data_IF_876246498192
#
_entry.id   IF_876246498192
#
_cell.length_a   1.000
_cell.length_b   1.000
_cell.length_c   1.000
_cell.angle_alpha   90.00
_cell.angle_beta   90.00
_cell.angle_gamma   90.00
#
_symmetry.space_group_name_H-M   'P 1'
#
loop_
_entity.id
_entity.type
_entity.pdbx_description
1 polymer ?
#
# COMPACT_ATOMS: atom_id res chain seq x y z
N UNK A 1 -52.46 30.38 7.70
CA UNK A 1 -52.34 28.77 7.97
C UNK A 1 -50.73 28.56 7.59
N UNK A 2 -49.47 28.41 8.03
CA UNK A 2 -48.65 28.94 7.38
C UNK A 2 -47.47 27.12 8.23
N UNK A 3 -47.32 26.87 6.36
CA UNK A 3 -47.05 25.53 6.14
C UNK A 3 -45.37 24.79 6.73
N UNK A 4 -44.86 24.45 8.04
CA UNK A 4 -43.57 24.65 8.35
C UNK A 4 -43.10 23.06 7.81
N UNK A 5 -42.91 22.76 6.39
CA UNK A 5 -42.39 21.74 5.87
C UNK A 5 -41.53 21.57 4.91
N UNK A 6 -40.59 22.64 5.23
CA UNK A 6 -39.46 23.11 4.39
C UNK A 6 -38.09 23.33 4.71
N UNK A 7 -37.99 22.70 5.94
CA UNK A 7 -36.40 23.49 6.20
C UNK A 7 -35.67 22.17 6.63
N UNK A 8 -35.98 21.07 6.86
CA UNK A 8 -35.38 19.66 6.85
C UNK A 8 -34.51 19.70 5.73
N UNK A 9 -34.96 19.77 4.85
CA UNK A 9 -34.28 19.04 3.62
C UNK A 9 -32.69 19.01 3.31
N UNK A 10 -31.90 20.29 3.81
CA UNK A 10 -30.92 21.00 3.32
C UNK A 10 -29.77 20.50 4.49
N UNK A 11 -29.93 19.67 5.53
CA UNK A 11 -28.77 19.28 6.06
C UNK A 11 -28.19 17.93 5.91
N UNK A 12 -28.77 17.23 4.72
CA UNK A 12 -28.45 15.54 4.61
C UNK A 12 -27.60 15.85 2.87
N UNK A 13 -27.17 16.86 2.37
CA UNK A 13 -26.23 17.21 1.44
C UNK A 13 -24.50 17.42 1.87
N UNK A 14 -24.26 18.21 3.11
CA UNK A 14 -23.00 18.59 3.84
C UNK A 14 -22.21 16.98 4.18
N UNK A 15 -22.44 15.81 4.43
CA UNK A 15 -22.08 14.83 4.81
C UNK A 15 -20.96 13.81 3.90
N UNK A 16 -21.53 13.82 2.60
CA UNK A 16 -20.67 13.09 1.45
C UNK A 16 -19.21 14.14 0.90
N UNK A 17 -18.81 14.49 1.35
CA UNK A 17 -17.08 15.17 1.09
C UNK A 17 -16.30 15.06 2.02
N UNK A 18 -16.38 14.69 3.14
CA UNK A 18 -15.15 14.20 3.92
C UNK A 18 -15.17 13.02 4.01
N UNK A 19 -14.73 12.34 2.75
CA UNK A 19 -13.49 11.25 2.45
C UNK A 19 -12.47 10.99 3.40
N UNK A 20 -12.27 10.50 4.01
CA UNK A 20 -11.16 10.53 4.75
C UNK A 20 -9.92 10.53 4.12
N UNK A 21 -9.43 11.30 3.43
CA UNK A 21 -7.68 11.27 2.72
C UNK A 21 -7.29 9.62 4.15
N UNK A 22 -7.27 8.72 3.10
CA UNK A 22 -6.67 7.29 3.83
C UNK A 22 -5.26 7.30 4.14
N UNK A 23 -4.37 8.87 4.14
CA UNK A 23 -3.12 9.29 4.78
C UNK A 23 -3.15 8.78 6.52
N UNK A 24 -2.64 7.94 6.80
CA UNK A 24 -2.36 7.63 8.02
C UNK A 24 -3.15 6.70 9.07
N UNK A 25 -3.61 5.91 8.04
CA UNK A 25 -4.46 4.76 8.38
C UNK A 25 -3.04 3.56 9.37
N UNK A 26 -3.18 3.62 10.93
CA UNK A 26 -2.07 2.45 11.11
C UNK A 26 -2.59 1.63 11.05
N UNK A 27 -1.83 0.23 10.22
CA UNK A 27 -2.34 -0.98 9.86
C UNK A 27 -2.60 -2.01 10.86
N UNK A 28 -4.00 -2.63 11.36
CA UNK A 28 -3.59 -2.68 12.65
C UNK A 28 -4.35 -4.07 12.85
N UNK A 29 -4.39 -4.71 11.13
CA UNK A 29 -4.80 -6.65 11.11
C UNK A 29 -3.75 -6.34 9.86
N UNK A 30 -3.55 -8.06 9.50
CA UNK A 30 -3.53 -8.64 8.05
C UNK A 30 -4.40 -7.87 7.27
N UNK A 31 -5.81 -8.09 7.38
CA UNK A 31 -7.34 -7.87 6.57
C UNK A 31 -6.63 -6.09 6.40
N UNK A 32 -6.03 -5.44 7.23
CA UNK A 32 -5.92 -3.79 6.62
C UNK A 32 -5.02 -4.04 5.61
N UNK A 33 -4.00 -4.56 5.78
CA UNK A 33 -3.20 -4.75 4.76
C UNK A 33 -3.29 -5.56 3.16
N UNK A 34 -4.25 -6.49 3.45
CA UNK A 34 -5.20 -7.29 2.34
C UNK A 34 -5.51 -5.82 2.01
N UNK A 35 -6.87 -5.24 2.38
CA UNK A 35 -7.78 -4.63 1.67
C UNK A 35 -6.79 -3.49 0.78
N UNK A 36 -6.13 -2.66 1.50
CA UNK A 36 -4.75 -1.79 0.92
C UNK A 36 -4.36 -2.00 -0.28
N UNK A 37 -3.76 -3.33 -0.54
CA UNK A 37 -3.05 -4.03 -1.71
C UNK A 37 -4.38 -4.07 -3.05
N UNK A 38 -6.02 -4.04 -3.07
CA UNK A 38 -6.97 -4.32 -3.77
C UNK A 38 -7.34 -2.85 -4.39
N UNK A 39 -6.33 -1.47 -4.07
CA UNK A 39 -6.28 -0.61 -4.57
C UNK A 39 -5.78 0.39 -5.61
N UNK A 40 -6.13 -0.68 -6.84
CA UNK A 40 -5.25 -0.78 -8.34
C UNK A 40 -3.80 -0.62 -7.73
N UNK A 41 -2.94 0.04 -8.16
CA UNK A 41 -1.39 0.30 -8.16
C UNK A 41 -0.98 0.15 -6.89
N UNK A 42 -0.28 -0.94 -6.09
CA UNK A 42 0.22 -0.58 -4.94
C UNK A 42 1.56 -1.31 -4.42
N UNK A 43 2.64 -0.54 -4.08
CA UNK A 43 3.94 -1.21 -3.74
C UNK A 43 4.21 -0.94 -2.18
N UNK A 44 3.96 -2.32 -1.67
CA UNK A 44 4.17 -2.60 -0.37
C UNK A 44 5.98 -3.23 -0.26
N UNK A 45 6.64 -2.48 0.72
CA UNK A 45 8.13 -2.86 1.24
C UNK A 45 7.61 -3.30 2.84
N UNK A 46 7.78 -4.98 2.20
CA UNK A 46 7.46 -5.50 4.19
C UNK A 46 9.72 -5.52 4.33
N UNK A 47 9.48 -5.23 5.77
CA UNK A 47 10.98 -5.11 6.26
C UNK A 47 10.64 -5.58 7.91
N UNK A 48 12.01 -5.57 8.28
CA UNK A 48 11.97 -5.94 9.97
C UNK A 48 12.35 -4.81 10.46
N UNK A 49 11.78 -4.76 12.42
CA UNK A 49 12.35 -3.77 12.64
C UNK A 49 14.03 -3.25 12.51
N UNK A 50 15.05 -4.74 12.99
CA UNK A 50 16.14 -4.45 13.20
C UNK A 50 17.12 -4.05 11.82
N UNK A 51 15.84 -3.91 10.50
CA UNK A 51 17.01 -4.02 9.18
C UNK A 51 16.14 -2.33 8.59
N UNK A 52 15.82 -1.86 9.33
CA UNK A 52 15.36 -0.74 9.08
C UNK A 52 16.07 0.18 8.05
N UNK A 53 17.46 0.37 8.50
CA UNK A 53 18.12 1.16 7.91
C UNK A 53 18.98 0.58 6.27
N UNK A 54 18.18 -0.80 5.57
CA UNK A 54 18.46 -1.16 4.30
C UNK A 54 16.76 -0.94 4.05
N UNK A 55 16.33 -0.52 4.40
CA UNK A 55 15.02 -0.21 3.73
C UNK A 55 15.12 0.54 2.06
N UNK A 56 14.62 0.65 1.27
CA UNK A 56 14.40 1.25 0.12
C UNK A 56 14.10 2.52 -0.27
N UNK A 57 13.71 3.64 0.04
CA UNK A 57 13.02 4.59 -0.20
C UNK A 57 12.10 4.73 -1.18
N UNK A 58 11.45 4.18 -1.23
CA UNK A 58 9.74 4.14 -2.43
C UNK A 58 9.05 5.52 -1.96
N UNK A 59 8.82 6.27 -0.73
CA UNK A 59 8.04 7.28 -1.05
C UNK A 59 8.23 8.36 -2.25
N UNK A 60 9.29 8.26 -2.99
CA UNK A 60 9.46 8.71 -3.86
C UNK A 60 8.71 8.29 -5.09
N UNK A 61 8.37 7.35 -5.29
CA UNK A 61 7.05 6.46 -6.30
C UNK A 61 6.11 7.32 -6.69
N UNK A 62 5.83 7.37 -8.05
CA UNK A 62 3.89 8.17 -8.19
C UNK A 62 3.34 7.04 -9.02
N UNK A 63 1.90 7.86 -9.09
CA UNK A 63 1.02 6.87 -9.45
C UNK A 63 0.88 5.43 -8.89
N UNK A 64 0.85 5.25 -7.30
CA UNK A 64 0.97 4.19 -6.91
C UNK A 64 0.62 4.16 -5.33
N UNK A 65 -0.36 3.25 -4.66
CA UNK A 65 -0.08 4.03 -3.42
C UNK A 65 1.22 2.68 -2.33
N UNK A 66 1.77 4.18 -1.63
CA UNK A 66 2.85 3.16 -1.00
C UNK A 66 2.67 2.60 0.41
N UNK A 67 3.02 1.31 0.65
CA UNK A 67 2.77 0.46 2.04
C UNK A 67 4.06 -0.10 2.66
N UNK A 68 3.99 0.68 4.03
CA UNK A 68 5.14 -0.06 5.04
C UNK A 68 4.55 -0.98 5.61
N UNK A 69 5.35 -2.07 5.98
CA UNK A 69 5.18 -3.20 6.57
C UNK A 69 6.20 -3.76 6.80
N UNK A 70 5.95 -4.33 8.72
CA UNK A 70 6.67 -4.99 9.49
C UNK A 70 6.33 -5.72 9.55
N UNK A 71 7.58 -7.05 9.81
CA UNK A 71 7.23 -8.56 9.69
C UNK A 71 7.42 -8.74 11.79
N UNK A 72 7.80 -7.68 12.23
CA UNK A 72 7.94 -7.78 13.46
C UNK A 72 6.30 -7.36 14.34
N UNK A 73 5.93 -6.14 13.47
CA UNK A 73 4.50 -5.95 13.87
C UNK A 73 3.35 -6.47 14.57
N UNK A 74 3.73 -6.93 15.79
CA UNK A 74 2.97 -7.51 16.94
C UNK A 74 1.22 -7.87 16.34
N UNK A 75 0.54 -6.99 15.68
CA UNK A 75 -0.40 -7.15 15.31
C UNK A 75 -0.69 -8.06 13.85
N UNK A 76 -0.11 -7.65 13.32
CA UNK A 76 -0.09 -8.58 11.71
C UNK A 76 1.12 -9.07 11.21
N UNK A 77 2.28 -9.14 11.77
CA UNK A 77 3.70 -9.23 11.23
C UNK A 77 3.74 -10.51 10.63
N UNK A 78 3.87 -11.48 11.58
CA UNK A 78 4.00 -13.21 11.73
C UNK A 78 2.50 -13.61 10.67
N UNK A 79 1.64 -12.88 10.93
CA UNK A 79 0.15 -13.62 9.12
C UNK A 79 0.88 -13.06 8.26
N UNK A 80 1.20 -12.00 8.33
CA UNK A 80 1.63 -10.83 6.87
C UNK A 80 2.64 -11.90 6.22
N UNK A 81 3.76 -12.24 6.98
CA UNK A 81 4.98 -12.78 6.97
C UNK A 81 4.61 -14.48 6.27
N UNK A 82 4.02 -14.85 6.50
CA UNK A 82 3.12 -16.46 6.65
C UNK A 82 2.30 -16.10 4.92
N UNK A 83 1.51 -15.51 4.93
CA UNK A 83 0.48 -15.41 4.33
C UNK A 83 1.01 -14.86 2.54
N UNK A 84 1.90 -13.83 2.65
CA UNK A 84 2.89 -13.64 1.56
C UNK A 84 4.03 -14.47 1.72
N UNK A 85 4.22 -15.27 2.20
CA UNK A 85 5.76 -16.11 2.05
C UNK A 85 6.30 -15.32 1.91
N UNK A 86 6.78 -14.26 2.61
CA UNK A 86 8.25 -13.06 3.54
C UNK A 86 9.36 -14.68 3.99
N UNK A 87 10.17 -14.55 2.85
CA UNK A 87 11.34 -15.49 3.28
C UNK A 87 13.08 -14.72 3.60
N UNK A 88 12.86 -13.39 3.33
CA UNK A 88 13.95 -12.13 3.90
C UNK A 88 13.32 -10.50 3.38
N UNK A 89 14.26 -10.04 4.25
CA UNK A 89 13.95 -8.36 4.36
C UNK A 89 14.98 -8.24 3.50
N UNK A 90 15.09 -6.44 3.02
CA UNK A 90 13.78 -6.38 2.65
C UNK A 90 12.95 -6.88 1.65
N UNK A 91 11.69 -7.27 1.28
CA UNK A 91 10.99 -7.74 0.22
C UNK A 91 10.18 -6.58 -0.25
N UNK A 92 10.24 -5.94 -1.38
CA UNK A 92 8.95 -5.38 -2.28
C UNK A 92 8.53 -6.28 -3.20
N UNK A 93 7.02 -5.31 -2.94
CA UNK A 93 6.07 -6.10 -3.72
C UNK A 93 5.18 -5.28 -4.72
N UNK A 94 4.84 -5.62 -5.84
CA UNK A 94 3.81 -4.38 -7.08
C UNK A 94 2.69 -5.35 -6.99
N UNK A 95 1.83 -4.57 -6.00
CA UNK A 95 0.50 -5.07 -6.65
C UNK A 95 -0.64 -4.36 -7.65
N UNK A 96 -1.25 -4.97 -8.36
CA UNK A 96 -2.38 -4.40 -9.20
C UNK A 96 -4.12 -5.18 -8.93
N UNK A 97 -4.74 -4.52 -8.10
CA UNK A 97 -5.96 -4.50 -7.93
C UNK A 97 -5.94 -6.25 -6.95
N UNK A 98 -4.99 -6.25 -6.03
CA UNK A 98 -4.56 -7.42 -5.37
C UNK A 98 -4.04 -8.61 -6.00
N UNK A 99 -3.99 -8.51 -6.87
CA UNK A 99 -2.68 -9.27 -8.01
C UNK A 99 -1.44 -8.95 -7.70
N UNK A 100 -0.65 -9.60 -7.03
CA UNK A 100 1.03 -9.54 -7.19
C UNK A 100 1.50 -9.87 -8.60
N UNK A 101 2.15 -8.19 -9.13
CA UNK A 101 2.70 -8.31 -10.38
C UNK A 101 4.06 -8.79 -10.33
N UNK A 102 5.27 -8.40 -9.76
CA UNK A 102 6.35 -8.55 -9.56
C UNK A 102 6.86 -8.59 -7.88
N UNK A 103 7.97 -9.22 -7.63
CA UNK A 103 8.45 -9.09 -6.14
C UNK A 103 10.24 -9.52 -6.31
N UNK A 104 10.58 -8.18 -5.27
CA UNK A 104 12.14 -8.34 -5.32
C UNK A 104 12.19 -8.59 -3.91
N UNK A 105 12.78 -9.47 -3.48
CA UNK A 105 13.88 -10.44 -2.58
C UNK A 105 15.15 -9.83 -2.24
N UNK A 106 15.44 -9.36 -1.02
CA UNK A 106 16.93 -9.51 -0.71
C UNK A 106 17.59 -10.73 -0.65
N UNK A 107 18.95 -10.76 -1.09
CA UNK A 107 19.65 -12.33 -0.48
C UNK A 107 19.92 -12.49 1.30
N UNK A 108 21.02 -13.10 1.37
CA UNK A 108 21.58 -13.09 2.59
C UNK A 108 22.24 -11.59 3.02
N UNK A 109 22.29 -11.00 2.09
CA UNK A 109 22.87 -9.68 2.75
C UNK A 109 21.54 -8.36 3.59
N UNK A 110 20.72 -9.04 2.77
CA UNK A 110 19.63 -8.40 3.69
C UNK A 110 19.51 -6.79 2.76
N UNK A 111 19.87 -6.81 1.89
CA UNK A 111 19.79 -5.48 1.13
C UNK A 111 19.24 -6.04 -0.26
N UNK A 112 19.03 -4.65 -1.12
CA UNK A 112 18.66 -4.66 -2.94
C UNK A 112 19.20 -3.24 -3.11
N UNK A 113 19.69 -3.47 -4.09
CA UNK A 113 20.06 -2.28 -4.72
C UNK A 113 19.25 -1.34 -5.24
N UNK A 114 19.25 -0.43 -4.60
CA UNK A 114 17.61 0.49 -4.73
C UNK A 114 17.87 1.73 -5.96
N UNK A 115 19.03 1.87 -6.26
CA UNK A 115 18.84 2.13 -7.94
C UNK A 115 18.02 1.58 -8.85
N UNK A 116 18.71 0.00 -9.04
CA UNK A 116 18.60 -1.13 -9.87
C UNK A 116 16.45 -1.01 -9.19
N UNK A 117 16.47 -1.57 -8.06
CA UNK A 117 14.86 -1.93 -7.84
C UNK A 117 13.97 -0.45 -7.89
N UNK A 118 14.07 0.47 -7.80
CA UNK A 118 13.69 1.66 -8.25
C UNK A 118 12.86 1.58 -9.59
N UNK A 119 14.02 1.80 -10.33
CA UNK A 119 13.87 1.71 -11.85
C UNK A 119 13.37 0.53 -12.36
N UNK A 120 13.15 -0.56 -11.97
CA UNK A 120 12.51 -2.00 -12.54
C UNK A 120 11.03 -1.82 -11.67
N UNK A 121 11.04 -1.00 -10.82
CA UNK A 121 9.33 -0.57 -9.70
C UNK A 121 8.79 0.46 -10.63
N UNK A 122 9.72 1.41 -11.65
CA UNK A 122 8.23 2.46 -11.86
C UNK A 122 8.66 2.11 -13.54
N UNK A 123 9.55 1.01 -14.10
CA UNK A 123 9.15 0.38 -15.18
C UNK A 123 7.64 -0.59 -15.05
N UNK A 124 7.64 -1.09 -13.71
CA UNK A 124 6.02 -1.88 -13.69
C UNK A 124 4.88 -0.99 -14.10
N UNK A 125 4.83 0.14 -13.04
CA UNK A 125 4.48 0.85 -12.63
C UNK A 125 3.81 1.72 -14.34
N UNK A 126 4.87 2.13 -14.84
CA UNK A 126 4.45 2.68 -16.27
C UNK A 126 3.84 1.52 -16.85
N UNK A 127 3.86 0.00 -16.97
CA UNK A 127 3.64 -0.92 -17.61
C UNK A 127 1.86 -0.82 -16.82
N UNK A 128 1.34 -0.65 -15.87
CA UNK A 128 0.25 -0.54 -15.45
C UNK A 128 -0.70 0.56 -16.13
N UNK A 129 0.22 1.48 -16.01
CA UNK A 129 -0.69 2.77 -16.76
C UNK A 129 -0.99 2.61 -17.94
N UNK A 130 0.08 2.21 -18.56
CA UNK A 130 -0.15 2.20 -20.28
C UNK A 130 -1.59 0.89 -20.12
N UNK A 131 -1.63 -0.18 -20.02
CA UNK A 131 -2.34 -1.23 -19.76
C UNK A 131 -3.64 -0.92 -19.49
N UNK A 132 -3.91 0.52 -19.11
CA UNK A 132 -5.51 1.52 -18.42
C UNK A 132 -5.60 1.59 -19.83
N UNK A 133 -5.16 2.25 -20.45
CA UNK A 133 -5.64 3.12 -21.86
C UNK A 133 -5.58 2.30 -22.95
N UNK A 134 -5.73 0.95 -23.07
CA UNK A 134 -5.72 0.00 -23.70
C UNK A 134 -7.03 -0.49 -23.91
#
# INVERSE_FOLDING_TARGET
>A
MMNYYSTQWLLLVGLCLLSPCLYGQSLKSLQDVQLLTQQGCVVVQVNADWNISASIDISKLKNCHIVEASIDNKAYGAALASEWNIKSVPTIIVFEYGEELQRFEAGLSFRLDESEILRKIKEEIDNIILRRFQ
#
